data_IF_800564994160
#
_entry.id   IF_800564994160
#
_cell.length_a   1.000
_cell.length_b   1.000
_cell.length_c   1.000
_cell.angle_alpha   90.00
_cell.angle_beta   90.00
_cell.angle_gamma   90.00
#
_symmetry.space_group_name_H-M   'P 1'
#
loop_
_entity.id
_entity.type
_entity.pdbx_description
1 polymer ?
#
# COMPACT_ATOMS: atom_id res chain seq x y z
N UNK A 1 -4.39 -10.84 16.41
CA UNK A 1 -5.39 -11.41 16.93
C UNK A 1 -6.38 -10.45 17.72
N UNK A 2 -6.17 -9.21 18.35
CA UNK A 2 -6.72 -7.69 18.98
C UNK A 2 -6.97 -7.23 18.39
N UNK A 3 -6.83 -7.05 16.84
CA UNK A 3 -7.73 -5.80 16.10
C UNK A 3 -8.99 -6.57 15.73
N UNK A 4 -9.03 -8.35 15.33
CA UNK A 4 -10.13 -9.04 15.40
C UNK A 4 -10.59 -8.94 16.08
N UNK A 5 -10.83 -8.93 17.28
CA UNK A 5 -11.99 -8.91 18.03
C UNK A 5 -13.27 -8.02 18.58
N UNK A 6 -14.00 -8.18 18.40
CA UNK A 6 -15.49 -7.20 18.50
C UNK A 6 -15.70 -6.75 17.25
N UNK A 7 -15.03 -7.45 15.95
CA UNK A 7 -15.70 -6.66 14.44
C UNK A 7 -16.31 -8.25 13.81
N UNK A 8 -17.01 -7.88 13.05
CA UNK A 8 -17.75 -8.77 11.97
C UNK A 8 -17.09 -9.15 10.73
N UNK A 9 -17.11 -10.37 10.22
CA UNK A 9 -16.13 -10.91 9.25
C UNK A 9 -16.88 -9.92 8.28
N UNK A 10 -16.01 -9.75 7.15
CA UNK A 10 -16.46 -9.08 5.71
C UNK A 10 -17.03 -10.07 4.52
N UNK A 11 -15.96 -11.84 4.94
CA UNK A 11 -16.15 -12.62 4.04
C UNK A 11 -15.99 -13.64 4.62
N UNK A 12 -16.19 -15.24 4.37
CA UNK A 12 -16.06 -16.49 4.63
C UNK A 12 -14.27 -16.60 5.47
N UNK A 13 -14.19 -17.21 6.06
CA UNK A 13 -12.49 -17.29 6.51
C UNK A 13 -12.54 -18.85 6.68
N UNK A 14 -11.67 -19.14 5.43
CA UNK A 14 -11.29 -20.67 5.73
C UNK A 14 -9.77 -21.00 6.02
N UNK A 15 -9.36 -22.09 6.53
CA UNK A 15 -8.54 -22.33 6.89
C UNK A 15 -7.42 -22.78 5.96
N UNK A 16 -6.40 -22.21 5.29
CA UNK A 16 -5.60 -22.85 4.29
C UNK A 16 -5.27 -24.26 4.50
N UNK A 17 -5.11 -24.77 5.91
CA UNK A 17 -4.36 -26.13 5.91
C UNK A 17 -5.54 -27.24 5.70
N UNK A 18 -6.32 -27.01 6.73
CA UNK A 18 -8.07 -28.02 7.15
C UNK A 18 -8.99 -28.10 5.63
N UNK A 19 -8.92 -26.64 5.34
CA UNK A 19 -10.01 -26.55 4.53
C UNK A 19 -11.71 -25.71 5.44
N UNK A 20 -11.22 -26.27 6.80
CA UNK A 20 -12.37 -26.13 8.03
C UNK A 20 -12.63 -24.45 7.45
N UNK A 21 -14.07 -24.06 7.60
CA UNK A 21 -14.59 -23.05 7.55
C UNK A 21 -14.42 -22.26 9.25
N UNK A 22 -13.69 -21.16 9.45
CA UNK A 22 -13.43 -20.56 11.04
C UNK A 22 -14.45 -19.68 11.32
N UNK A 23 -15.13 -19.25 10.32
CA UNK A 23 -16.32 -17.87 10.26
C UNK A 23 -17.16 -17.68 9.04
N UNK A 24 -18.31 -17.45 9.07
CA UNK A 24 -19.11 -16.60 8.05
C UNK A 24 -19.35 -15.32 8.01
N UNK A 25 -19.29 -15.18 6.67
CA UNK A 25 -20.34 -13.34 6.39
C UNK A 25 -20.98 -13.08 7.76
N UNK A 26 -20.77 -11.71 7.95
CA UNK A 26 -21.22 -11.38 9.28
C UNK A 26 -21.47 -12.26 10.70
N UNK A 27 -20.64 -12.79 10.50
CA UNK A 27 -20.13 -13.39 12.27
C UNK A 27 -19.72 -12.45 12.93
N UNK A 28 -19.79 -12.61 14.06
CA UNK A 28 -19.15 -11.75 15.51
C UNK A 28 -17.93 -12.16 15.53
N UNK A 29 -16.59 -11.98 15.86
CA UNK A 29 -15.63 -12.10 15.83
C UNK A 29 -15.16 -12.27 17.29
N UNK A 30 -15.36 -13.36 18.10
CA UNK A 30 -15.09 -13.83 19.48
C UNK A 30 -13.94 -14.08 19.71
N UNK A 31 -13.12 -14.31 20.51
CA UNK A 31 -11.66 -13.79 21.33
C UNK A 31 -11.46 -14.80 21.23
N UNK A 32 -12.26 -16.12 21.28
CA UNK A 32 -11.37 -17.47 20.87
C UNK A 32 -11.46 -18.23 19.24
N UNK A 33 -12.62 -17.35 18.22
CA UNK A 33 -12.21 -17.47 17.12
C UNK A 33 -11.19 -16.36 16.67
N UNK A 34 -10.74 -15.35 17.24
CA UNK A 34 -9.73 -14.29 16.98
C UNK A 34 -8.08 -15.26 16.95
N UNK A 35 -8.40 -16.15 17.95
CA UNK A 35 -7.37 -16.98 17.99
C UNK A 35 -7.15 -18.03 17.36
N UNK A 36 -8.09 -18.68 17.35
CA UNK A 36 -8.12 -19.78 16.06
C UNK A 36 -7.48 -19.27 14.66
N UNK A 37 -7.99 -18.55 14.17
CA UNK A 37 -8.05 -17.53 13.17
C UNK A 37 -6.29 -17.21 13.07
N UNK A 38 -5.89 -17.05 14.24
CA UNK A 38 -4.59 -16.38 14.04
C UNK A 38 -3.41 -17.71 14.33
N UNK A 39 -3.90 -18.86 14.65
CA UNK A 39 -2.96 -19.93 14.85
C UNK A 39 -3.32 -20.92 13.13
N UNK A 40 -4.18 -20.50 12.70
CA UNK A 40 -4.26 -21.35 11.11
C UNK A 40 -3.65 -20.79 10.17
N UNK A 41 -2.95 -19.70 10.28
CA UNK A 41 -2.10 -19.00 9.57
C UNK A 41 -2.43 -18.49 8.24
N UNK A 42 -3.66 -17.95 7.96
CA UNK A 42 -4.71 -16.90 7.76
C UNK A 42 -3.80 -15.61 7.65
N UNK A 43 -2.80 -15.18 6.69
CA UNK A 43 -2.21 -14.06 6.65
C UNK A 43 -3.36 -12.80 6.43
N UNK A 44 -4.58 -12.95 5.95
CA UNK A 44 -5.35 -11.27 5.99
C UNK A 44 -6.75 -11.88 6.26
N UNK A 45 -7.53 -11.11 7.10
CA UNK A 45 -8.82 -11.45 7.16
C UNK A 45 -9.54 -10.39 7.29
N UNK A 46 -10.70 -9.99 5.65
CA UNK A 46 -11.49 -9.09 5.62
C UNK A 46 -12.43 -8.73 6.91
N UNK A 47 -12.44 -7.49 7.44
CA UNK A 47 -13.62 -7.30 8.69
C UNK A 47 -14.19 -5.81 8.45
N UNK A 48 -15.56 -6.06 8.63
CA UNK A 48 -16.32 -4.93 8.61
C UNK A 48 -15.69 -3.76 9.56
N UNK A 49 -15.48 -2.73 9.15
CA UNK A 49 -15.08 -1.22 9.98
C UNK A 49 -15.95 -0.02 10.03
N UNK A 50 -15.72 0.88 10.62
CA UNK A 50 -16.73 2.07 10.95
C UNK A 50 -16.27 2.97 9.85
N UNK A 51 -14.90 3.05 9.48
CA UNK A 51 -13.93 3.71 8.65
C UNK A 51 -14.58 3.72 6.95
N UNK A 52 -15.35 2.21 6.87
CA UNK A 52 -15.80 1.87 5.75
C UNK A 52 -17.01 1.88 5.41
N UNK A 53 -17.85 2.26 6.33
CA UNK A 53 -19.25 1.73 6.53
C UNK A 53 -19.88 2.83 5.46
N UNK A 54 -20.57 2.88 4.71
CA UNK A 54 -21.55 3.50 3.41
C UNK A 54 -22.59 4.13 3.54
N UNK A 55 -23.10 4.37 5.13
CA UNK A 55 -24.12 4.87 5.57
C UNK A 55 -24.27 6.67 5.38
N UNK A 56 -25.03 7.33 5.34
CA UNK A 56 -24.55 8.64 4.66
C UNK A 56 -24.74 9.43 6.36
N UNK A 57 -25.29 8.74 7.29
CA UNK A 57 -25.85 9.38 8.44
C UNK A 57 -25.66 8.26 9.71
N UNK A 58 -24.53 8.51 10.16
CA UNK A 58 -24.29 7.82 11.66
C UNK A 58 -23.20 6.61 11.10
N UNK A 59 -23.27 5.59 11.44
CA UNK A 59 -22.46 4.37 11.35
C UNK A 59 -23.60 3.16 11.91
N UNK A 60 -23.76 1.73 10.84
CA UNK A 60 -24.29 0.83 10.85
C UNK A 60 -24.02 0.14 12.35
N UNK A 61 -24.74 -0.51 12.68
CA UNK A 61 -24.64 -1.40 14.19
C UNK A 61 -23.22 -2.29 13.78
N UNK A 62 -23.38 -3.59 12.40
CA UNK A 62 -22.59 -4.33 12.23
C UNK A 62 -21.30 -3.86 11.34
N UNK A 63 -20.71 -2.72 11.18
CA UNK A 63 -19.47 -1.99 10.83
C UNK A 63 -19.12 -1.44 11.94
N UNK A 64 -19.93 -1.28 13.02
CA UNK A 64 -19.31 -0.66 14.19
C UNK A 64 -18.66 -2.16 15.06
N UNK A 65 -19.72 -3.29 15.30
CA UNK A 65 -19.54 -4.54 16.05
C UNK A 65 -20.20 -4.58 17.36
N UNK A 66 -18.86 -4.69 18.19
CA UNK A 66 -20.00 -4.83 19.64
C UNK A 66 -19.49 -3.73 20.52
N UNK A 67 -20.44 -3.56 21.36
CA UNK A 67 -19.92 -2.49 22.59
C UNK A 67 -19.22 -3.25 23.67
N UNK A 68 -17.65 -2.60 23.53
CA UNK A 68 -16.95 -3.19 24.44
C UNK A 68 -17.30 -3.77 25.90
N UNK A 69 -17.92 -2.27 26.41
CA UNK A 69 -18.36 -2.42 27.82
C UNK A 69 -19.27 -3.04 28.22
N UNK A 70 -20.42 -3.62 27.11
CA UNK A 70 -21.66 -4.23 27.90
C UNK A 70 -21.33 -5.94 27.21
N UNK A 71 -20.27 -5.95 26.13
CA UNK A 71 -19.88 -7.11 25.13
C UNK A 71 -21.80 -7.52 24.82
N UNK A 72 -22.23 -6.76 23.84
CA UNK A 72 -23.02 -7.02 23.19
C UNK A 72 -23.06 -6.02 21.89
N UNK A 73 -23.98 -6.50 21.01
CA UNK A 73 -23.98 -5.52 20.01
C UNK A 73 -24.45 -3.88 20.55
N UNK A 74 -23.69 -2.99 19.44
CA UNK A 74 -23.93 -1.85 19.46
C UNK A 74 -25.50 -1.67 19.29
N UNK A 75 -26.34 -1.02 20.26
CA UNK A 75 -27.73 -0.57 20.19
C UNK A 75 -27.80 0.88 19.36
N UNK A 76 -29.54 0.66 18.51
CA UNK A 76 -28.98 1.85 18.00
C UNK A 76 -29.78 3.16 18.71
N UNK A 77 -28.75 4.11 18.01
CA UNK A 77 -29.19 5.55 19.09
C UNK A 77 -27.74 5.52 19.73
N UNK A 78 -27.16 4.79 19.80
CA UNK A 78 -25.58 4.64 21.25
C UNK A 78 -24.75 6.11 20.51
N UNK A 79 -24.35 6.93 21.14
CA UNK A 79 -23.76 7.72 20.85
C UNK A 79 -22.16 7.27 20.64
N UNK A 80 -21.83 6.90 19.55
CA UNK A 80 -20.46 6.30 18.92
C UNK A 80 -19.69 7.41 19.00
N UNK A 81 -19.86 8.51 18.23
CA UNK A 81 -19.10 9.37 17.86
C UNK A 81 -18.36 10.51 19.03
N UNK A 82 -19.03 10.20 20.10
CA UNK A 82 -18.96 10.81 21.55
C UNK A 82 -18.01 9.90 21.87
N UNK A 83 -18.07 8.59 22.10
CA UNK A 83 -17.27 7.92 23.00
C UNK A 83 -15.97 7.73 21.85
N UNK A 84 -15.60 7.79 20.86
CA UNK A 84 -14.43 7.87 19.99
C UNK A 84 -13.93 9.65 20.14
N UNK A 85 -14.99 10.70 20.11
CA UNK A 85 -14.00 11.88 20.31
C UNK A 85 -13.64 12.11 21.68
N UNK A 86 -14.17 11.49 23.01
CA UNK A 86 -13.53 11.49 24.41
C UNK A 86 -12.43 10.75 24.26
N UNK A 87 -12.52 9.23 23.36
CA UNK A 87 -11.40 8.37 23.64
C UNK A 87 -10.38 9.36 22.83
N UNK A 88 -10.03 10.05 21.91
CA UNK A 88 -9.28 10.27 21.24
C UNK A 88 -8.56 11.75 22.07
N UNK A 89 -9.63 12.73 22.51
CA UNK A 89 -9.60 13.43 23.54
C UNK A 89 -8.51 13.30 24.90
N UNK A 90 -8.90 12.73 25.46
CA UNK A 90 -8.42 12.60 26.93
C UNK A 90 -7.31 12.65 26.59
N UNK A 91 -6.15 11.16 25.79
CA UNK A 91 -4.91 11.70 26.00
C UNK A 91 -4.28 13.13 25.33
N UNK A 92 -4.84 13.43 24.97
CA UNK A 92 -4.53 14.94 23.84
C UNK A 92 -4.49 16.22 24.92
N UNK A 93 -4.89 15.79 26.61
CA UNK A 93 -4.60 16.84 27.39
C UNK A 93 -3.39 16.65 28.40
N UNK A 94 -3.16 15.18 28.13
CA UNK A 94 -1.78 14.58 28.77
C UNK A 94 -0.63 14.89 27.59
N UNK A 95 -0.86 15.11 26.26
CA UNK A 95 0.03 15.12 25.68
C UNK A 95 0.63 16.68 25.58
N UNK A 96 -0.39 17.83 26.43
CA UNK A 96 -0.46 19.24 26.42
C UNK A 96 0.89 19.47 27.74
N UNK A 97 0.42 18.49 28.24
CA UNK A 97 1.32 18.63 29.62
C UNK A 97 2.78 18.17 29.27
N UNK A 98 2.64 17.22 28.76
CA UNK A 98 4.08 17.28 28.43
C UNK A 98 4.84 17.97 27.14
N UNK A 99 4.24 18.39 26.51
CA UNK A 99 4.99 19.37 25.75
C UNK A 99 5.82 20.56 26.70
N UNK A 100 4.73 20.68 27.56
CA UNK A 100 5.90 21.95 28.54
C UNK A 100 7.00 21.88 29.09
N UNK A 101 7.10 20.62 29.22
CA UNK A 101 8.01 19.89 30.35
C UNK A 101 9.05 19.16 29.30
N UNK A 102 9.44 19.37 27.82
CA UNK A 102 10.32 19.12 26.72
C UNK A 102 10.90 20.00 26.33
N UNK A 103 10.71 21.22 26.40
CA UNK A 103 11.32 22.30 25.92
C UNK A 103 12.59 22.97 26.15
N UNK A 104 13.67 21.53 26.60
CA UNK A 104 14.65 21.70 26.49
C UNK A 104 16.04 20.74 26.24
N UNK A 105 14.96 19.98 25.19
CA UNK A 105 16.16 19.55 24.59
C UNK A 105 15.87 19.38 22.86
N UNK A 106 15.52 20.56 22.26
CA UNK A 106 15.68 20.14 20.73
C UNK A 106 16.86 19.39 20.10
N UNK A 107 16.63 18.03 19.99
CA UNK A 107 17.74 17.39 19.51
C UNK A 107 17.81 17.76 18.63
N UNK A 108 19.01 18.36 18.13
CA UNK A 108 19.78 18.70 16.59
C UNK A 108 19.91 17.68 15.89
N UNK A 109 18.79 17.93 14.69
CA UNK A 109 19.07 17.38 13.22
C UNK A 109 17.07 17.12 12.88
N UNK A 110 15.92 16.78 13.58
CA UNK A 110 15.14 16.23 13.36
C UNK A 110 13.52 17.14 13.83
N UNK A 111 13.27 18.02 12.85
CA UNK A 111 11.69 18.66 12.89
C UNK A 111 11.09 17.88 12.93
N UNK A 112 10.95 16.59 13.30
CA UNK A 112 10.07 15.63 13.17
C UNK A 112 8.81 16.06 14.32
N UNK A 113 7.53 16.61 14.23
CA UNK A 113 6.75 17.12 14.87
C UNK A 113 6.06 15.68 15.71
N UNK A 114 6.17 15.59 17.05
CA UNK A 114 5.54 14.85 17.77
C UNK A 114 4.56 15.69 18.72
N UNK A 115 3.48 14.36 19.26
CA UNK A 115 2.88 15.01 20.25
C UNK A 115 1.64 15.82 19.57
N UNK A 116 1.16 16.80 20.30
CA UNK A 116 -0.18 17.62 20.35
C UNK A 116 -0.48 17.78 18.68
N UNK A 117 1.10 18.74 18.47
CA UNK A 117 0.73 19.19 16.54
C UNK A 117 0.75 18.14 16.03
N UNK A 118 1.55 17.05 16.25
CA UNK A 118 0.87 15.82 14.97
C UNK A 118 -0.02 15.10 14.59
N UNK A 119 -0.64 15.36 16.20
CA UNK A 119 -2.28 15.22 15.97
C UNK A 119 -2.87 16.22 15.33
N UNK A 120 -2.75 17.20 15.46
CA UNK A 120 -3.58 18.37 14.78
C UNK A 120 -2.89 18.40 13.22
N UNK A 121 -1.55 17.80 12.92
CA UNK A 121 -1.88 17.91 11.54
C UNK A 121 -2.38 16.52 10.82
N UNK A 122 -2.48 15.41 11.26
CA UNK A 122 -3.13 14.49 10.79
C UNK A 122 -4.78 14.88 10.88
N UNK A 123 -5.07 15.56 11.93
CA UNK A 123 -6.39 15.89 11.74
C UNK A 123 -7.31 16.87 10.62
N UNK A 124 -6.50 17.78 10.41
CA UNK A 124 -6.82 18.72 9.43
C UNK A 124 -5.82 18.07 7.86
N UNK A 125 -5.28 17.30 7.99
CA UNK A 125 -4.79 16.32 6.64
C UNK A 125 -3.84 17.28 6.10
N UNK A 126 -3.24 17.92 7.07
CA UNK A 126 -2.13 19.13 5.56
C UNK A 126 -1.37 18.45 4.90
N UNK A 127 -1.47 18.92 3.95
CA UNK A 127 -0.75 18.85 2.36
C UNK A 127 0.71 18.66 2.34
N UNK A 128 1.02 18.99 3.21
CA UNK A 128 2.71 19.43 3.69
C UNK A 128 2.84 19.22 5.05
N UNK A 129 3.55 17.98 5.62
CA UNK A 129 3.50 17.75 7.36
C UNK A 129 4.94 18.53 7.42
N UNK A 130 4.97 19.24 8.98
CA UNK A 130 6.92 19.56 8.92
C UNK A 130 7.58 18.43 9.32
N UNK A 131 8.95 18.47 8.95
CA UNK A 131 9.70 17.11 8.92
C UNK A 131 8.92 15.97 7.88
N UNK A 132 8.49 16.19 7.20
CA UNK A 132 7.97 14.99 6.14
C UNK A 132 8.93 13.96 5.74
N UNK A 133 8.85 12.85 6.61
CA UNK A 133 9.69 11.42 5.59
C UNK A 133 9.83 11.71 3.48
N UNK A 134 11.15 11.61 3.04
CA UNK A 134 10.77 10.55 1.93
C UNK A 134 10.56 9.23 1.84
N UNK A 135 9.34 9.09 0.66
CA UNK A 135 8.65 7.98 0.91
C UNK A 135 8.79 7.62 -0.52
N UNK A 136 9.34 6.26 -0.99
CA UNK A 136 9.48 5.03 -1.93
C UNK A 136 8.11 5.33 -2.74
N UNK A 137 8.25 6.04 -4.29
CA UNK A 137 6.58 5.88 -4.75
C UNK A 137 6.89 4.69 -5.54
N UNK A 138 7.74 3.71 -5.67
CA UNK A 138 7.92 2.56 -6.66
C UNK A 138 8.79 1.48 -5.72
N UNK A 139 8.33 0.19 -5.82
CA UNK A 139 9.07 -0.98 -5.45
C UNK A 139 10.68 -1.28 -6.30
N UNK A 140 11.78 -1.31 -5.81
CA UNK A 140 12.45 -1.51 -6.41
C UNK A 140 13.86 -2.01 -5.44
N UNK A 141 14.77 -2.01 -6.24
CA UNK A 141 16.31 -2.08 -5.61
C UNK A 141 16.60 -0.58 -5.29
N UNK A 142 17.03 -0.22 -4.36
CA UNK A 142 17.95 1.34 -3.54
C UNK A 142 19.29 1.51 -4.26
N UNK A 143 19.62 2.31 -4.69
CA UNK A 143 21.15 3.07 -4.99
C UNK A 143 21.29 4.30 -4.57
N UNK A 144 22.38 4.31 -3.49
CA UNK A 144 22.25 5.49 -2.69
C UNK A 144 23.70 6.32 -3.83
N UNK A 145 23.26 7.51 -3.96
CA UNK A 145 24.73 8.69 -4.84
C UNK A 145 25.01 9.47 -4.10
N UNK A 146 26.32 10.35 -3.81
CA UNK A 146 26.04 11.89 -4.06
C UNK A 146 25.33 12.49 -5.15
N UNK A 147 24.71 13.56 -4.82
CA UNK A 147 24.17 14.58 -5.73
C UNK A 147 25.34 14.92 -6.72
N UNK A 148 25.97 15.23 -8.41
CA UNK A 148 26.63 15.39 -9.26
C UNK A 148 26.36 16.99 -8.96
N UNK A 149 25.01 17.74 -8.86
CA UNK A 149 24.63 18.87 -9.03
C UNK A 149 25.29 19.83 -7.32
N UNK A 150 24.19 18.96 -6.23
CA UNK A 150 24.01 19.79 -5.24
C UNK A 150 25.25 18.96 -4.00
N UNK A 151 26.28 19.45 -3.45
CA UNK A 151 27.36 18.69 -2.30
C UNK A 151 26.59 18.23 -1.23
N UNK A 152 25.50 18.92 -0.47
CA UNK A 152 24.46 18.72 0.38
C UNK A 152 23.51 18.22 0.15
N UNK A 153 23.42 17.29 -1.26
CA UNK A 153 21.82 16.25 -1.43
C UNK A 153 22.45 15.10 -1.76
N UNK A 154 22.23 14.40 -1.19
CA UNK A 154 22.11 12.52 -1.89
C UNK A 154 20.74 12.38 -2.83
N UNK A 155 21.16 11.30 -3.71
CA UNK A 155 20.44 10.94 -4.67
C UNK A 155 20.00 9.59 -4.13
N UNK A 156 18.76 9.28 -3.87
CA UNK A 156 18.40 7.54 -3.32
C UNK A 156 17.41 7.47 -4.72
N UNK A 157 18.10 6.92 -5.79
CA UNK A 157 17.37 6.32 -6.75
C UNK A 157 17.05 4.54 -6.16
N UNK A 158 15.59 4.53 -7.03
CA UNK A 158 15.11 3.13 -6.81
C UNK A 158 14.88 2.77 -8.28
N UNK A 159 15.06 1.59 -8.29
CA UNK A 159 15.21 0.70 -9.56
C UNK A 159 13.89 -0.10 -9.40
N UNK A 160 13.52 -0.59 -10.46
CA UNK A 160 12.42 -1.73 -10.75
C UNK A 160 12.57 -1.81 -12.00
N UNK A 161 12.83 -3.60 -11.95
CA UNK A 161 12.89 -3.92 -13.38
C UNK A 161 12.09 -5.51 -13.46
N UNK A 162 11.15 -5.04 -14.02
CA UNK A 162 9.68 -5.54 -14.12
C UNK A 162 9.69 -6.26 -15.51
N UNK A 163 9.70 -7.52 -15.81
CA UNK A 163 9.09 -8.42 -16.87
C UNK A 163 7.81 -8.15 -17.29
N UNK A 164 7.47 -7.42 -18.19
CA UNK A 164 5.96 -7.43 -18.61
C UNK A 164 5.63 -8.21 -20.53
N UNK A 165 4.54 -8.91 -20.27
CA UNK A 165 3.88 -9.21 -21.28
C UNK A 165 3.17 -8.88 -22.12
N UNK A 166 3.50 -8.75 -23.38
CA UNK A 166 1.81 -8.09 -23.81
C UNK A 166 1.78 -8.96 -25.42
N UNK A 167 0.35 -9.77 -24.83
CA UNK A 167 -0.19 -10.51 -25.75
C UNK A 167 -1.41 -9.74 -27.22
N UNK A 168 -0.53 -10.79 -27.85
CA UNK A 168 -1.39 -10.55 -29.16
C UNK A 168 -2.39 -11.44 -29.79
N UNK A 169 -3.32 -11.50 -29.90
CA UNK A 169 -4.25 -12.74 -30.51
C UNK A 169 -4.31 -12.78 -32.17
N UNK A 170 -4.13 -13.66 -32.35
CA UNK A 170 -3.57 -13.45 -33.93
C UNK A 170 -4.92 -14.52 -34.86
N UNK A 171 -5.67 -13.78 -35.32
CA UNK A 171 -6.92 -14.29 -35.77
C UNK A 171 -6.37 -15.52 -37.42
N UNK A 172 -7.62 -16.68 -37.25
CA UNK A 172 -7.17 -17.73 -38.13
C UNK A 172 -6.54 -17.36 -39.77
N UNK A 173 -7.04 -16.70 -39.94
CA UNK A 173 -6.75 -16.14 -41.54
C UNK A 173 -5.28 -15.72 -42.01
N UNK A 174 -5.10 -15.30 -40.66
CA UNK A 174 -3.63 -14.39 -40.33
C UNK A 174 -2.35 -15.50 -40.68
N UNK A 175 -1.20 -14.82 -41.00
CA UNK A 175 -0.20 -15.51 -40.97
C UNK A 175 1.27 -14.82 -40.23
N UNK A 176 1.88 -15.61 -39.39
CA UNK A 176 2.60 -15.64 -38.55
C UNK A 176 3.76 -15.20 -39.55
N UNK A 177 4.74 -13.78 -39.29
CA UNK A 177 6.26 -13.87 -39.78
C UNK A 177 6.83 -13.86 -39.03
N UNK A 178 6.96 -13.61 -37.44
CA UNK A 178 7.86 -13.84 -36.68
C UNK A 178 8.32 -15.32 -36.12
N UNK A 179 9.15 -15.56 -35.55
CA UNK A 179 9.53 -17.29 -35.08
C UNK A 179 9.68 -17.24 -33.52
N UNK A 180 9.56 -18.42 -33.12
CA UNK A 180 9.84 -18.75 -31.45
C UNK A 180 11.05 -17.79 -31.39
N UNK A 181 11.30 -17.64 -30.02
CA UNK A 181 12.17 -17.08 -29.76
C UNK A 181 12.61 -16.01 -29.84
N UNK A 182 12.17 -15.34 -31.09
CA UNK A 182 13.21 -14.24 -31.61
C UNK A 182 12.94 -13.06 -31.19
N UNK A 183 13.70 -11.84 -31.02
CA UNK A 183 13.61 -10.81 -30.39
C UNK A 183 13.07 -9.55 -31.56
N UNK A 184 12.09 -9.13 -31.16
CA UNK A 184 11.22 -8.24 -32.20
C UNK A 184 12.00 -6.58 -31.58
N UNK A 185 11.74 -5.31 -32.43
CA UNK A 185 11.41 -4.18 -32.44
C UNK A 185 10.35 -3.48 -31.99
N UNK A 186 9.94 -2.52 -30.91
CA UNK A 186 9.00 -1.74 -31.08
C UNK A 186 8.25 -1.26 -32.74
N UNK A 187 7.03 -1.73 -32.64
CA UNK A 187 6.87 -1.31 -34.60
C UNK A 187 7.10 -2.34 -35.55
N UNK A 188 7.76 -3.71 -35.34
CA UNK A 188 7.90 -4.65 -36.14
C UNK A 188 6.52 -5.61 -36.25
N UNK A 189 6.23 -6.37 -37.72
CA UNK A 189 5.25 -7.10 -37.81
C UNK A 189 5.22 -8.11 -37.14
N UNK A 190 4.03 -8.72 -36.34
CA UNK A 190 3.99 -10.17 -35.77
C UNK A 190 3.47 -10.91 -36.71
N UNK A 191 2.51 -10.16 -37.40
CA UNK A 191 1.35 -11.10 -38.27
C UNK A 191 1.01 -10.30 -39.75
N UNK A 192 0.27 -11.12 -40.59
CA UNK A 192 -0.28 -9.95 -41.72
C UNK A 192 -0.92 -10.59 -42.14
N UNK A 193 -2.32 -10.01 -42.63
CA UNK A 193 -3.11 -10.51 -44.05
C UNK A 193 -3.05 -9.47 -44.80
N UNK A 194 -2.43 -9.99 -46.29
CA UNK A 194 -2.89 -8.72 -46.99
C UNK A 194 -2.28 -7.37 -46.63
N UNK A 195 -2.64 -6.33 -46.83
CA UNK A 195 -2.23 -5.23 -46.35
C UNK A 195 -2.44 -4.40 -44.76
N UNK A 196 -2.97 -5.64 -44.04
CA UNK A 196 -3.67 -5.62 -42.71
C UNK A 196 -1.78 -6.18 -41.98
N UNK A 197 -1.61 -5.01 -40.99
CA UNK A 197 0.02 -6.45 -40.12
C UNK A 197 -0.66 -5.75 -39.10
N UNK A 198 -0.51 -6.99 -37.47
CA UNK A 198 -0.37 -6.51 -36.49
C UNK A 198 1.24 -6.48 -36.01
N UNK A 199 1.72 -5.13 -35.36
CA UNK A 199 2.63 -4.45 -35.02
C UNK A 199 3.32 -5.27 -33.12
N UNK A 200 4.03 -5.41 -32.90
CA UNK A 200 4.59 -4.77 -31.50
C UNK A 200 4.46 -3.75 -31.16
N UNK A 201 3.89 -3.39 -29.61
CA UNK A 201 4.10 -2.02 -29.02
C UNK A 201 5.70 -1.65 -28.99
N UNK A 202 5.99 -2.79 -28.19
CA UNK A 202 7.01 -2.58 -27.23
C UNK A 202 8.50 -3.77 -27.95
N UNK A 203 9.34 -3.77 -28.07
CA UNK A 203 10.18 -4.75 -28.31
C UNK A 203 10.77 -5.16 -27.09
N UNK A 204 11.16 -6.38 -27.96
CA UNK A 204 11.17 -7.84 -26.54
C UNK A 204 11.14 -9.15 -27.06
N UNK A 205 11.15 -10.20 -25.88
CA UNK A 205 11.32 -11.48 -26.75
C UNK A 205 10.54 -12.18 -27.31
N UNK A 206 10.04 -12.64 -28.28
CA UNK A 206 8.47 -13.07 -28.71
C UNK A 206 8.56 -14.77 -28.47
N UNK A 207 7.00 -15.26 -28.01
CA UNK A 207 6.46 -16.61 -27.44
C UNK A 207 5.38 -16.83 -28.29
N UNK A 208 5.57 -18.05 -29.18
CA UNK A 208 4.44 -18.18 -30.10
C UNK A 208 3.55 -19.07 -29.74
N UNK A 209 2.52 -19.40 -29.35
CA UNK A 209 1.59 -20.23 -29.09
C UNK A 209 0.63 -20.38 -30.15
N UNK A 210 1.37 -21.60 -30.88
CA UNK A 210 -0.13 -21.68 -32.17
C UNK A 210 -1.13 -22.28 -31.79
N UNK A 211 -1.35 -22.84 -31.17
CA UNK A 211 -2.32 -23.83 -30.05
C UNK A 211 -3.45 -22.55 -30.08
N UNK A 212 -3.26 -21.66 -29.21
CA UNK A 212 -3.81 -20.45 -29.19
C UNK A 212 -4.17 -19.33 -29.81
N UNK A 213 -3.72 -19.60 -31.12
CA UNK A 213 -3.00 -18.11 -31.75
C UNK A 213 -2.95 -16.90 -31.55
N UNK A 214 -1.80 -17.23 -30.73
CA UNK A 214 -1.03 -16.05 -29.34
C UNK A 214 0.34 -15.61 -29.90
N UNK A 215 0.56 -14.11 -29.63
CA UNK A 215 1.95 -13.67 -29.80
C UNK A 215 2.03 -13.45 -28.20
N UNK A 216 3.36 -13.90 -27.68
CA UNK A 216 3.44 -12.99 -26.64
C UNK A 216 5.00 -12.45 -26.78
N UNK A 217 4.77 -10.98 -26.49
CA UNK A 217 5.90 -10.56 -26.32
C UNK A 217 6.40 -9.56 -25.28
N UNK A 218 7.78 -10.49 -24.45
CA UNK A 218 8.23 -10.29 -23.19
C UNK A 218 9.32 -9.05 -23.28
N UNK A 219 9.10 -8.33 -22.21
CA UNK A 219 10.46 -7.13 -22.30
C UNK A 219 10.45 -6.55 -20.78
N UNK A 220 11.94 -6.46 -20.48
CA UNK A 220 11.63 -5.42 -19.30
C UNK A 220 11.72 -3.98 -19.31
N UNK A 221 10.72 -3.77 -18.54
CA UNK A 221 10.52 -2.40 -18.21
C UNK A 221 11.02 -1.91 -17.16
N UNK A 222 11.96 -0.78 -17.14
CA UNK A 222 12.92 -0.64 -16.14
C UNK A 222 12.42 0.80 -15.89
N UNK A 223 11.86 0.97 -14.57
CA UNK A 223 11.43 2.36 -14.23
C UNK A 223 12.31 2.79 -12.90
N UNK A 224 12.53 4.19 -12.91
CA UNK A 224 13.40 4.84 -11.93
C UNK A 224 13.37 5.82 -11.49
N UNK A 225 12.74 6.06 -9.99
CA UNK A 225 12.24 7.15 -8.72
C UNK A 225 13.57 7.24 -8.22
N UNK A 226 13.70 9.06 -9.02
CA UNK A 226 14.91 9.76 -8.18
C UNK A 226 14.22 10.51 -7.22
N UNK A 227 14.75 10.27 -5.41
CA UNK A 227 14.69 11.00 -4.22
C UNK A 227 15.41 11.91 -3.98
N UNK A 228 15.66 12.91 -3.81
CA UNK A 228 16.76 13.98 -3.02
C UNK A 228 16.25 14.39 -1.79
N UNK A 229 17.46 13.79 -0.98
CA UNK A 229 17.67 13.78 0.28
C UNK A 229 18.89 14.57 0.91
N UNK A 230 18.62 15.60 1.10
CA UNK A 230 19.64 16.68 2.49
C UNK A 230 20.51 15.27 3.07
N UNK A 231 21.90 15.70 2.90
CA UNK A 231 22.72 15.07 3.68
C UNK A 231 22.64 15.05 5.22
N UNK A 232 22.23 15.73 5.70
CA UNK A 232 22.01 16.19 7.29
C UNK A 232 20.57 15.08 7.81
N UNK A 233 19.67 14.59 6.28
CA UNK A 233 18.52 13.77 6.89
C UNK A 233 18.91 12.49 7.04
N UNK A 234 18.62 11.41 8.21
CA UNK A 234 18.78 10.32 8.03
C UNK A 234 18.51 9.05 7.35
N UNK A 235 18.97 8.29 6.87
CA UNK A 235 18.50 7.38 5.88
C UNK A 235 18.36 5.96 6.54
N UNK A 236 16.88 5.51 6.16
CA UNK A 236 16.48 4.19 6.84
C UNK A 236 16.34 3.23 5.92
N UNK A 237 17.03 3.36 4.69
CA UNK A 237 17.46 2.55 3.94
C UNK A 237 18.68 1.94 3.46
N UNK A 238 19.25 0.92 3.19
CA UNK A 238 21.20 0.81 2.36
C UNK A 238 21.17 0.39 1.20
N UNK A 239 21.98 1.20 0.67
CA UNK A 239 22.33 0.78 -0.73
C UNK A 239 22.31 -1.17 -0.82
N UNK A 240 21.49 -1.30 -2.11
CA UNK A 240 21.15 -2.44 -2.33
C UNK A 240 20.05 -3.45 -1.89
N UNK A 241 19.51 -2.98 -0.57
CA UNK A 241 18.02 -2.64 -0.13
C UNK A 241 16.84 -3.30 -1.05
N UNK A 242 15.91 -4.17 -0.98
CA UNK A 242 15.04 -3.95 -1.81
C UNK A 242 14.14 -3.59 -0.60
N UNK A 243 13.11 -2.73 -1.31
CA UNK A 243 12.08 -1.86 -1.04
C UNK A 243 10.53 -2.38 -1.76
N UNK A 244 9.49 -1.92 -0.98
CA UNK A 244 8.26 -1.80 -1.46
C UNK A 244 7.56 -0.29 -1.45
N UNK A 245 6.52 0.16 -2.24
CA UNK A 245 5.86 0.84 -2.66
C UNK A 245 5.93 1.54 -1.05
N UNK A 246 5.42 3.01 -0.90
CA UNK A 246 5.33 3.44 0.68
C UNK A 246 6.49 3.33 1.58
N UNK A 247 7.37 2.80 1.36
CA UNK A 247 8.83 2.62 2.62
C UNK A 247 9.25 3.92 2.33
N UNK A 248 9.40 4.49 3.77
CA UNK A 248 10.09 5.70 4.19
C UNK A 248 11.71 5.21 4.07
N UNK A 249 12.36 6.65 2.94
CA UNK A 249 13.31 6.56 2.69
C UNK A 249 14.10 7.14 3.99
N UNK A 250 13.67 8.24 4.65
CA UNK A 250 14.22 8.81 5.75
C UNK A 250 13.12 8.81 6.95
N UNK A 251 14.25 9.27 8.01
CA UNK A 251 13.12 9.84 9.19
C UNK A 251 12.30 10.81 8.99
N UNK A 252 11.14 11.22 9.23
CA UNK A 252 10.05 12.38 9.20
C UNK A 252 8.51 11.59 9.60
N UNK A 253 7.91 12.38 9.65
CA UNK A 253 6.32 12.71 9.81
C UNK A 253 6.06 11.61 8.04
N UNK A 254 5.12 10.86 8.39
CA UNK A 254 4.45 9.98 6.73
C UNK A 254 3.42 11.17 6.80
N UNK A 255 3.32 11.52 5.17
CA UNK A 255 2.14 12.17 4.58
C UNK A 255 1.17 11.32 4.34
N UNK A 256 -0.17 11.90 5.35
CA UNK A 256 -1.28 10.82 4.84
C UNK A 256 -1.70 10.76 3.15
N UNK A 257 -1.31 11.54 2.26
CA UNK A 257 -1.81 12.27 0.90
C UNK A 257 -0.98 11.41 0.34
N UNK A 258 1.03 11.12 0.34
CA UNK A 258 1.45 10.43 -0.24
C UNK A 258 1.37 8.83 0.06
N UNK A 259 0.76 8.27 1.33
CA UNK A 259 0.03 7.28 2.13
C UNK A 259 -0.85 7.04 0.92
N UNK A 260 -1.71 7.55 0.91
CA UNK A 260 -2.99 6.92 -0.14
C UNK A 260 -3.09 7.28 -1.25
N UNK A 261 -1.69 7.83 -2.16
CA UNK A 261 -1.60 8.03 -3.51
C UNK A 261 -0.97 6.47 -3.29
N UNK A 262 0.12 6.26 -2.70
CA UNK A 262 0.56 4.71 -2.97
C UNK A 262 0.42 3.73 -2.61
N UNK A 263 -0.11 3.68 -1.22
CA UNK A 263 -0.65 2.19 -0.80
C UNK A 263 -2.01 2.52 -1.38
N UNK A 264 -3.11 3.48 -1.17
CA UNK A 264 -4.06 3.24 -1.24
C UNK A 264 -4.34 3.36 -0.19
N UNK A 265 -6.11 3.19 -0.01
CA UNK A 265 -7.00 3.86 1.17
C UNK A 265 -6.83 2.62 2.42
N UNK A 266 -6.45 1.10 1.99
CA UNK A 266 -6.23 0.46 3.44
C UNK A 266 -5.17 0.69 3.98
N UNK A 267 -4.47 1.34 3.28
CA UNK A 267 -2.41 1.21 4.50
C UNK A 267 -2.87 2.33 5.28
#
# INVERSE_FOLDING_TARGET
>A
SSRLFSRLLAEQVIDPKTGEVLGEYNDVITQDMARKIAASGVEEVKARSPLTCVLQHGICAKCYGLDLGRGLMVGLGSAVGIVAAQSIGEPGTQLTLRTFHTGGVAAMGADITTGLPRVEELFEARKMPKGEAVVAEISGTVRIKQSEKYADLREVIIEQSELISDEYSIPEDWKFIVKDEAEVKAGETLATLDEAKIVAQHGGRVRVEKKDRKVVVSYDRREESINEVPTTSRLLVKDGEKIEAGTPLTEGSLNPHRVLKIQGREA
#
